data_IF_946179522426
#
_entry.id   IF_946179522426
#
_cell.length_a   1.000
_cell.length_b   1.000
_cell.length_c   1.000
_cell.angle_alpha   90.00
_cell.angle_beta   90.00
_cell.angle_gamma   90.00
#
_symmetry.space_group_name_H-M   'P 1'
#
loop_
_entity.id
_entity.type
_entity.pdbx_description
1 polymer ?
#
# COMPACT_ATOMS: atom_id res chain seq x y z
N UNK A 1 5.65 -26.91 -13.23
CA UNK A 1 4.59 -26.50 -13.17
C UNK A 1 4.72 -25.61 -11.72
N UNK A 2 5.03 -24.49 -11.79
CA UNK A 2 5.41 -23.43 -10.69
C UNK A 2 3.78 -23.85 -9.40
N UNK A 3 4.37 -24.28 -8.32
CA UNK A 3 3.38 -24.18 -7.29
C UNK A 3 3.39 -23.45 -6.56
N UNK A 4 4.54 -22.50 -6.58
CA UNK A 4 4.39 -20.95 -5.53
C UNK A 4 4.73 -20.01 -6.82
N UNK A 5 5.08 -18.67 -5.78
CA UNK A 5 5.67 -17.74 -7.07
C UNK A 5 6.04 -16.61 -5.49
N UNK A 6 6.92 -15.61 -6.21
CA UNK A 6 7.98 -14.83 -5.46
C UNK A 6 7.19 -13.75 -5.61
N UNK A 7 7.24 -12.98 -4.25
CA UNK A 7 7.11 -11.38 -3.76
C UNK A 7 7.82 -10.80 -3.48
N UNK A 8 8.05 -10.03 -4.21
CA UNK A 8 9.08 -8.74 -4.71
C UNK A 8 8.54 -7.69 -3.64
N UNK A 9 8.75 -7.43 -2.57
CA UNK A 9 8.51 -6.02 -2.17
C UNK A 9 9.23 -5.06 -1.83
N UNK A 10 8.53 -3.66 -2.41
CA UNK A 10 9.89 -2.71 -2.42
C UNK A 10 9.58 -1.07 -1.84
N UNK A 11 10.04 -0.42 -1.61
CA UNK A 11 10.16 0.79 -0.52
C UNK A 11 10.97 1.50 -1.24
N UNK A 12 11.01 2.77 -0.59
CA UNK A 12 12.35 4.31 -1.01
C UNK A 12 13.53 3.34 -0.77
N UNK A 13 14.08 2.58 -0.20
CA UNK A 13 15.20 2.18 0.21
C UNK A 13 15.67 0.77 0.69
N UNK A 14 14.77 0.21 0.51
CA UNK A 14 15.12 -1.54 0.62
C UNK A 14 13.85 -2.31 0.05
N UNK A 15 14.54 -3.37 -0.56
CA UNK A 15 13.85 -5.01 -1.28
C UNK A 15 13.66 -6.08 -0.35
N UNK A 16 12.61 -6.45 -0.60
CA UNK A 16 12.32 -7.80 0.16
C UNK A 16 12.13 -8.51 -0.79
N UNK A 17 12.69 -9.91 -0.87
CA UNK A 17 12.26 -10.96 -1.61
C UNK A 17 11.60 -12.29 -0.55
N UNK A 18 10.53 -12.49 -1.12
CA UNK A 18 9.97 -13.47 -0.33
C UNK A 18 9.34 -14.68 -1.50
N UNK A 19 10.24 -15.93 -1.39
CA UNK A 19 9.86 -16.80 -1.93
C UNK A 19 9.05 -17.92 -1.65
N UNK A 20 8.76 -18.90 -2.74
CA UNK A 20 7.85 -20.10 -2.00
C UNK A 20 6.36 -19.50 -1.65
N UNK A 21 5.66 -18.69 -2.07
CA UNK A 21 4.51 -18.02 -1.77
C UNK A 21 3.75 -18.65 -1.90
N UNK A 22 2.26 -19.10 -1.54
CA UNK A 22 1.28 -19.93 -1.90
C UNK A 22 0.22 -19.33 -2.29
N UNK A 23 -0.15 -18.09 -1.56
CA UNK A 23 -1.19 -17.43 -1.67
C UNK A 23 -0.98 -16.02 -0.96
N UNK A 24 -1.65 -15.12 -2.37
CA UNK A 24 -1.89 -13.71 -1.49
C UNK A 24 -3.11 -13.17 -1.13
N UNK A 25 -3.50 -12.59 -0.49
CA UNK A 25 -4.96 -11.48 -0.51
C UNK A 25 -4.57 -10.23 -0.22
N UNK A 26 -5.21 -9.58 -1.01
CA UNK A 26 -5.61 -8.26 -1.08
C UNK A 26 -6.16 -7.50 -0.75
N UNK A 27 -6.53 -6.16 -0.81
CA UNK A 27 -7.96 -5.56 -1.03
C UNK A 27 -7.52 -4.17 -1.69
N UNK A 28 -8.49 -3.78 -2.97
CA UNK A 28 -8.37 -2.51 -3.96
C UNK A 28 -9.79 -1.77 -3.68
N UNK A 29 -10.03 -1.00 -4.23
CA UNK A 29 -11.21 -0.07 -4.39
C UNK A 29 -12.41 -1.20 -4.85
N UNK A 30 -11.77 -2.13 -5.18
CA UNK A 30 -13.43 -3.06 -6.10
C UNK A 30 -13.59 -4.30 -4.87
N UNK A 31 -12.68 -4.15 -4.17
CA UNK A 31 -12.57 -5.26 -2.72
C UNK A 31 -11.71 -6.10 -2.64
N UNK A 32 -11.96 -7.17 -1.66
CA UNK A 32 -10.80 -8.03 -1.96
C UNK A 32 -11.04 -9.11 -2.69
N UNK A 33 -9.64 -9.53 -3.13
CA UNK A 33 -8.74 -10.50 -4.21
C UNK A 33 -7.84 -11.34 -3.61
N UNK A 34 -7.49 -12.28 -4.31
CA UNK A 34 -6.60 -13.27 -3.77
C UNK A 34 -5.80 -13.24 -5.32
N UNK A 35 -4.05 -14.10 -4.79
CA UNK A 35 -3.22 -14.21 -6.05
C UNK A 35 -2.67 -15.59 -5.81
N UNK A 36 -2.95 -16.76 -6.73
CA UNK A 36 -2.32 -18.15 -6.79
C UNK A 36 -1.59 -18.48 -7.75
N UNK A 37 -0.49 -19.11 -7.44
CA UNK A 37 0.65 -19.34 -8.82
C UNK A 37 -0.17 -19.64 -10.03
N UNK A 38 0.39 -19.26 -11.16
CA UNK A 38 -0.06 -19.27 -12.12
C UNK A 38 -1.10 -18.42 -12.72
N UNK A 39 -1.71 -17.67 -11.84
CA UNK A 39 -2.58 -16.50 -11.62
C UNK A 39 -2.23 -15.68 -12.90
N UNK A 40 -3.29 -15.07 -13.87
CA UNK A 40 -2.95 -14.57 -15.29
C UNK A 40 -1.91 -12.90 -14.58
N UNK A 41 -1.57 -12.34 -15.70
CA UNK A 41 -0.92 -10.65 -15.44
C UNK A 41 -2.11 -10.24 -14.90
N UNK A 42 -1.70 -9.27 -13.82
CA UNK A 42 -3.29 -8.60 -13.25
C UNK A 42 -2.10 -7.09 -12.21
N UNK A 43 -2.78 -6.05 -12.40
CA UNK A 43 -2.21 -5.36 -11.99
C UNK A 43 -3.32 -4.33 -11.13
N UNK A 44 -2.92 -3.48 -10.11
CA UNK A 44 -3.58 -2.62 -9.18
C UNK A 44 -3.59 -2.05 -8.35
N UNK A 45 -3.89 -1.29 -7.55
CA UNK A 45 -3.57 0.03 -6.43
C UNK A 45 -4.43 -0.75 -5.28
N UNK A 46 -3.61 -0.96 -4.24
CA UNK A 46 -3.97 -1.35 -2.98
C UNK A 46 -4.27 0.14 -2.31
N UNK A 47 -5.52 -0.11 -1.25
CA UNK A 47 -5.79 0.60 -0.69
C UNK A 47 -5.09 0.58 0.39
N UNK A 48 -4.95 1.62 1.98
CA UNK A 48 -3.95 1.61 3.21
C UNK A 48 -4.79 0.66 3.69
N UNK A 49 -4.28 0.22 4.13
CA UNK A 49 -4.56 -1.25 4.94
C UNK A 49 -3.97 -2.92 4.99
N UNK A 50 -4.33 -4.00 5.55
CA UNK A 50 -3.79 -4.88 5.39
C UNK A 50 -3.96 -5.98 4.24
N UNK A 51 -3.18 -6.67 3.75
CA UNK A 51 -2.40 -7.72 2.91
C UNK A 51 -2.41 -8.91 3.81
N UNK A 52 -2.17 -9.92 2.85
CA UNK A 52 -1.59 -11.38 4.11
C UNK A 52 -1.32 -12.09 2.88
N UNK A 53 -0.56 -12.66 3.23
CA UNK A 53 0.70 -14.27 2.55
C UNK A 53 0.73 -15.38 3.54
N UNK A 54 0.84 -16.57 2.37
CA UNK A 54 1.31 -18.13 3.18
C UNK A 54 2.24 -18.45 2.30
N UNK A 55 2.97 -19.07 3.31
CA UNK A 55 4.09 -20.02 2.48
C UNK A 55 4.00 -21.53 2.93
N UNK A 56 4.24 -22.67 2.21
CA UNK A 56 4.19 -23.79 2.60
C UNK A 56 4.43 -24.01 4.12
N UNK A 57 3.68 -24.85 5.27
CA UNK A 57 4.10 -24.86 6.70
C UNK A 57 4.01 -24.19 7.53
N UNK A 58 4.05 -22.74 7.15
CA UNK A 58 3.83 -21.53 8.09
C UNK A 58 2.39 -20.57 8.05
N UNK A 59 2.09 -19.82 9.30
CA UNK A 59 1.10 -19.32 9.28
C UNK A 59 1.13 -18.41 8.22
N UNK A 60 -0.25 -18.04 8.19
CA UNK A 60 -0.32 -16.62 7.58
C UNK A 60 0.42 -15.58 7.71
N UNK A 61 0.92 -14.71 7.10
CA UNK A 61 1.60 -13.56 7.23
C UNK A 61 0.98 -12.03 7.06
N UNK A 62 0.87 -11.25 8.06
CA UNK A 62 0.27 -10.04 7.48
C UNK A 62 1.28 -8.83 7.17
N UNK A 63 0.62 -8.20 5.85
CA UNK A 63 1.68 -6.72 5.66
C UNK A 63 0.32 -5.64 5.71
N UNK A 64 0.93 -4.52 6.76
CA UNK A 64 0.73 -3.29 6.41
C UNK A 64 1.10 -2.31 5.84
N UNK A 65 0.44 -1.59 4.70
CA UNK A 65 0.83 -0.54 3.87
C UNK A 65 -0.07 0.85 3.84
N UNK A 66 0.41 1.58 3.96
CA UNK A 66 -0.25 2.88 3.46
C UNK A 66 -1.03 2.74 2.18
N UNK A 67 -0.64 2.05 1.15
CA UNK A 67 -0.98 1.68 -0.42
C UNK A 67 0.10 1.34 -1.02
N UNK A 68 0.25 0.24 -2.00
CA UNK A 68 0.97 0.05 -2.72
C UNK A 68 0.25 0.00 -4.09
N UNK A 69 1.32 -0.06 -5.22
CA UNK A 69 1.37 -0.69 -6.74
C UNK A 69 1.60 -1.85 -6.76
N UNK A 70 0.35 -2.71 -6.97
CA UNK A 70 0.50 -4.21 -7.35
C UNK A 70 0.53 -5.00 -8.82
N UNK A 71 1.84 -5.22 -8.97
CA UNK A 71 1.81 -5.92 -10.80
C UNK A 71 2.17 -7.28 -10.51
N UNK A 72 1.79 -8.52 -11.26
CA UNK A 72 1.94 -9.69 -10.81
C UNK A 72 2.26 -10.05 -12.66
N UNK A 73 3.20 -10.98 -12.91
CA UNK A 73 3.30 -11.53 -13.77
C UNK A 73 4.19 -12.18 -14.27
N UNK A 74 3.94 -13.86 -14.38
CA UNK A 74 5.30 -14.75 -14.82
C UNK A 74 5.31 -15.47 -13.11
N UNK A 75 4.74 -15.40 -11.91
CA UNK A 75 4.53 -16.46 -11.21
C UNK A 75 5.44 -14.69 -9.96
N UNK A 76 5.83 -14.14 -10.74
CA UNK A 76 5.97 -12.81 -9.26
C UNK A 76 5.37 -11.72 -9.33
N UNK A 77 5.20 -11.33 -8.06
CA UNK A 77 4.23 -10.32 -7.59
C UNK A 77 5.12 -9.21 -6.82
N UNK A 78 5.01 -8.17 -8.03
CA UNK A 78 5.83 -6.97 -7.45
C UNK A 78 4.63 -5.65 -6.53
N UNK A 79 5.27 -5.21 -5.65
CA UNK A 79 4.34 -4.17 -4.65
C UNK A 79 5.38 -3.76 -4.26
N UNK A 80 5.05 -2.01 -4.70
CA UNK A 80 5.67 -0.88 -4.82
C UNK A 80 5.05 -0.40 -3.48
N UNK A 81 5.44 0.10 -2.30
CA UNK A 81 4.93 1.20 -1.70
C UNK A 81 5.68 2.32 -0.81
N UNK A 82 5.18 3.07 0.01
CA UNK A 82 6.23 3.85 0.35
C UNK A 82 6.45 3.87 1.59
N UNK A 83 6.01 2.64 2.58
CA UNK A 83 6.07 1.75 3.72
C UNK A 83 5.78 0.46 4.25
N UNK A 84 6.61 -0.40 4.58
CA UNK A 84 5.51 -1.78 4.86
C UNK A 84 6.18 -2.19 6.07
N UNK A 85 5.04 -2.81 6.79
CA UNK A 85 5.74 -3.54 8.06
C UNK A 85 4.87 -5.35 7.93
N UNK A 86 5.79 -6.04 8.50
CA UNK A 86 5.43 -7.72 8.03
C UNK A 86 5.52 -8.13 9.36
N UNK A 87 4.28 -8.84 9.80
CA UNK A 87 4.13 -9.74 11.23
C UNK A 87 3.43 -11.03 10.91
N UNK A 88 3.09 -11.74 11.39
CA UNK A 88 2.72 -12.76 11.82
C UNK A 88 1.61 -13.10 12.86
N UNK A 89 1.50 -11.94 13.55
CA UNK A 89 0.48 -11.51 14.62
C UNK A 89 -0.56 -10.97 13.98
N UNK A 90 -1.90 -10.59 13.96
CA UNK A 90 -2.89 -10.17 13.89
C UNK A 90 -3.32 -8.76 14.54
N UNK A 91 -3.07 -9.49 16.06
CA UNK A 91 -3.06 -7.65 16.76
C UNK A 91 -2.21 -7.10 16.65
N UNK A 92 -0.91 -7.41 17.05
CA UNK A 92 -0.02 -6.79 16.63
C UNK A 92 0.19 -6.23 15.13
N UNK A 93 0.25 -6.74 14.08
CA UNK A 93 0.13 -5.55 13.00
C UNK A 93 -0.84 -4.79 12.74
N UNK A 94 -2.18 -5.05 13.31
CA UNK A 94 -3.27 -4.46 13.21
C UNK A 94 -2.93 -2.75 14.24
N UNK A 95 -2.11 -2.56 14.79
CA UNK A 95 -1.90 -2.08 15.90
C UNK A 95 -0.96 -1.08 15.12
N UNK A 96 -0.07 -1.72 14.69
CA UNK A 96 1.18 -1.10 13.65
C UNK A 96 0.04 -0.20 12.43
N UNK A 97 -0.55 -0.84 11.78
CA UNK A 97 -1.39 0.31 10.84
C UNK A 97 -2.40 1.21 11.84
N UNK A 98 -2.80 0.55 12.84
CA UNK A 98 -3.34 1.95 13.18
C UNK A 98 -2.43 3.36 13.87
N UNK A 99 -1.34 2.98 14.29
CA UNK A 99 -0.41 3.91 15.15
C UNK A 99 0.57 4.33 14.18
N UNK A 100 0.75 3.69 12.74
CA UNK A 100 2.03 4.12 12.51
C UNK A 100 0.96 4.58 11.07
N UNK A 101 0.40 3.68 10.30
CA UNK A 101 0.29 4.10 8.97
C UNK A 101 -0.46 5.13 8.97
N UNK A 102 -1.99 4.87 9.47
CA UNK A 102 -3.17 5.42 9.98
C UNK A 102 -2.78 6.57 10.33
N UNK A 103 -2.20 6.82 11.49
CA UNK A 103 -2.20 8.42 11.87
C UNK A 103 -1.15 9.38 11.10
N UNK A 104 -0.41 8.33 10.14
CA UNK A 104 0.52 9.34 9.26
C UNK A 104 -0.14 10.17 7.76
N UNK A 105 -1.02 8.87 7.79
CA UNK A 105 -2.50 9.37 6.68
C UNK A 105 -3.31 10.54 6.83
N UNK A 106 -3.80 10.38 8.09
CA UNK A 106 -4.51 11.44 8.53
C UNK A 106 -3.66 12.94 8.93
N UNK A 107 -2.51 13.25 8.89
CA UNK A 107 -1.47 14.04 9.62
C UNK A 107 -1.33 14.51 7.86
N UNK A 108 -1.41 13.50 7.21
CA UNK A 108 -1.12 14.27 5.46
C UNK A 108 -2.17 14.96 4.91
N UNK A 109 -3.73 14.35 5.52
CA UNK A 109 -4.50 15.04 4.88
C UNK A 109 -4.78 16.29 5.22
N UNK A 110 -4.48 16.53 6.65
CA UNK A 110 -4.35 17.73 7.18
C UNK A 110 -3.75 18.67 6.95
N UNK A 111 -1.88 17.99 6.33
CA UNK A 111 -0.98 18.88 5.35
C UNK A 111 -1.70 19.63 4.10
N UNK A 112 -2.69 18.34 3.37
CA UNK A 112 -2.63 18.75 2.56
C UNK A 112 -3.87 19.83 2.45
N UNK A 113 -4.93 19.68 3.23
CA UNK A 113 -6.19 20.87 3.49
C UNK A 113 -5.68 21.92 3.80
N UNK A 114 -4.36 22.48 4.95
CA UNK A 114 -4.29 23.51 5.60
C UNK A 114 -3.23 24.25 4.00
N UNK A 115 -2.56 23.40 2.94
CA UNK A 115 -2.26 23.97 2.30
C UNK A 115 -3.03 24.53 0.95
N UNK A 116 -4.45 23.75 0.86
CA UNK A 116 -5.14 23.78 -0.02
C UNK A 116 -6.20 25.61 0.59
N UNK A 117 -5.84 25.60 1.63
CA UNK A 117 -6.63 26.64 2.30
C UNK A 117 -5.69 28.23 2.12
N UNK A 118 -4.61 27.64 2.27
CA UNK A 118 -3.66 28.53 2.10
C UNK A 118 -2.95 29.35 0.28
N UNK A 119 -3.34 28.16 -0.35
CA UNK A 119 -3.15 28.40 -1.90
C UNK A 119 -4.52 29.30 -1.85
N UNK A 120 -6.02 29.00 -1.40
CA UNK A 120 -7.00 29.86 -1.93
C UNK A 120 -6.75 31.24 -1.65
N UNK A 121 -6.34 31.67 -0.35
CA UNK A 121 -5.99 32.79 0.18
C UNK A 121 -4.81 33.62 -0.34
N UNK A 122 -4.16 33.32 -1.34
CA UNK A 122 -2.79 33.68 -2.29
C UNK A 122 -3.14 34.04 -3.37
N UNK A 123 -4.28 33.08 -3.80
CA UNK A 123 -5.24 33.62 -5.53
C UNK A 123 -6.21 34.66 -4.90
N UNK A 124 -6.85 34.85 -3.92
CA UNK A 124 -7.40 35.87 -3.33
C UNK A 124 -6.70 37.13 -3.03
N UNK A 125 -6.09 37.52 -2.77
CA UNK A 125 -4.95 38.46 -1.97
C UNK A 125 -4.67 38.89 -3.57
N UNK A 126 -3.94 37.97 -5.02
CA UNK A 126 -3.52 38.05 -5.94
C UNK A 126 -4.38 38.71 -7.01
N UNK A 127 -5.98 37.83 -6.64
CA UNK A 127 -6.90 38.68 -7.23
C UNK A 127 -7.47 40.26 -7.06
N UNK A 128 -7.18 40.52 -5.60
CA UNK A 128 -7.13 41.92 -5.37
C UNK A 128 -6.24 43.03 -5.35
N UNK A 129 -5.25 42.73 -5.78
CA UNK A 129 -3.92 43.32 -6.27
C UNK A 129 -4.32 43.63 -7.79
N UNK A 130 -4.81 42.29 -8.60
CA UNK A 130 -5.01 42.71 -9.90
C UNK A 130 -6.12 43.35 -10.30
N UNK A 131 -7.42 43.21 -9.76
CA UNK A 131 -8.25 44.27 -9.87
C UNK A 131 -8.53 45.34 -9.63
N UNK A 132 -7.58 45.90 -8.67
CA UNK A 132 -7.47 47.32 -8.07
C UNK A 132 -7.21 48.24 -9.04
N UNK A 133 -6.60 47.65 -9.98
CA UNK A 133 -6.22 48.90 -11.34
C UNK A 133 -7.43 49.49 -11.76
#
# INVERSE_FOLDING_TARGET
MSQNFTIMLRDSSTATRIDGVLSFVGEDASGSFGILPGHARFMSILELGLARFRRADEPWQYLAMPGAVLYFKDNLLSLSTRRYFIDDDYERITDTLTSQLLAEEEALQEVRQSLAQLEQEILKRLLKLGGGG
#
